data_IF_773664394082
#
_entry.id   IF_773664394082
#
_cell.length_a   1.000
_cell.length_b   1.000
_cell.length_c   1.000
_cell.angle_alpha   90.00
_cell.angle_beta   90.00
_cell.angle_gamma   90.00
#
_symmetry.space_group_name_H-M   'P 1'
#
loop_
_entity.id
_entity.type
_entity.pdbx_description
1 polymer ?
#
# COMPACT_ATOMS: atom_id res chain seq x y z
N UNK A 1 -19.82 88.01 52.92
CA UNK A 1 -19.61 86.45 52.91
C UNK A 1 -19.41 85.60 51.80
N UNK A 2 -18.96 84.82 51.27
CA UNK A 2 -18.96 84.47 50.07
C UNK A 2 -18.07 82.64 50.51
N UNK A 3 -18.72 81.86 49.64
CA UNK A 3 -18.08 80.40 49.75
C UNK A 3 -17.60 80.02 48.78
N UNK A 4 -16.13 79.76 48.58
CA UNK A 4 -15.97 79.29 47.04
C UNK A 4 -16.08 77.72 47.16
N UNK A 5 -16.50 77.18 46.03
CA UNK A 5 -16.52 75.95 45.74
C UNK A 5 -15.60 75.69 44.80
N UNK A 6 -14.35 74.52 45.03
CA UNK A 6 -13.63 73.93 44.40
C UNK A 6 -14.46 72.42 43.66
N UNK A 7 -14.30 73.07 41.95
CA UNK A 7 -14.16 71.50 41.57
C UNK A 7 -12.72 71.32 40.93
N UNK A 8 -12.67 69.94 41.45
CA UNK A 8 -11.98 68.67 41.23
C UNK A 8 -12.00 68.01 40.04
N UNK A 9 -11.18 67.67 39.16
CA UNK A 9 -11.81 67.45 37.96
C UNK A 9 -10.71 66.57 37.59
N UNK A 10 -11.42 64.72 37.99
CA UNK A 10 -10.99 63.75 37.55
C UNK A 10 -10.42 63.65 36.31
N UNK A 11 -9.14 63.21 35.94
CA UNK A 11 -9.24 63.03 34.65
C UNK A 11 -9.18 61.36 35.03
N UNK A 12 -9.43 60.41 34.23
CA UNK A 12 -9.53 58.84 33.78
C UNK A 12 -8.42 58.85 32.93
N UNK A 13 -7.30 58.48 33.22
CA UNK A 13 -6.78 57.74 32.20
C UNK A 13 -7.25 56.36 31.67
N UNK A 14 -7.95 56.28 30.60
CA UNK A 14 -8.17 54.87 29.74
C UNK A 14 -6.89 54.18 29.66
N UNK A 15 -6.00 52.68 29.81
CA UNK A 15 -5.34 52.30 29.62
C UNK A 15 -6.12 51.41 28.85
N UNK A 16 -5.16 51.77 27.26
CA UNK A 16 -5.79 50.97 26.15
C UNK A 16 -4.64 49.30 26.33
N UNK A 17 -5.17 48.43 26.99
CA UNK A 17 -4.08 46.87 26.56
C UNK A 17 -4.34 46.59 25.05
N UNK A 18 -3.04 46.39 24.23
CA UNK A 18 -3.69 45.56 22.84
C UNK A 18 -3.50 43.93 23.17
N UNK A 19 -4.47 43.77 23.15
CA UNK A 19 -5.42 42.27 22.42
C UNK A 19 -4.37 41.51 21.67
N UNK A 20 -3.35 40.80 22.50
CA UNK A 20 -2.43 39.60 21.43
C UNK A 20 -2.88 38.73 21.18
N UNK A 21 -3.58 38.36 20.15
CA UNK A 21 -4.27 37.56 19.21
C UNK A 21 -2.92 36.60 19.15
N UNK A 22 -3.14 35.27 19.99
CA UNK A 22 -2.38 34.22 19.61
C UNK A 22 -2.54 33.26 18.50
N UNK A 23 -2.20 33.33 17.24
CA UNK A 23 -2.23 32.61 16.53
C UNK A 23 -1.55 31.00 16.66
N UNK A 24 -2.61 29.80 17.26
CA UNK A 24 -2.00 28.92 17.36
C UNK A 24 -2.10 27.85 16.52
N UNK A 25 -0.67 28.15 15.86
CA UNK A 25 -0.99 27.17 14.26
C UNK A 25 -0.86 26.05 14.97
N UNK A 26 -1.82 24.97 14.86
CA UNK A 26 -2.02 23.58 14.78
C UNK A 26 -0.97 23.10 13.85
N UNK A 27 0.02 22.30 15.01
CA UNK A 27 0.92 21.34 14.18
C UNK A 27 0.22 20.07 13.80
N UNK A 28 -0.43 19.79 12.61
CA UNK A 28 -1.30 17.90 12.23
C UNK A 28 -0.01 17.46 12.29
N UNK A 29 -0.10 16.39 13.14
CA UNK A 29 0.80 15.94 13.44
C UNK A 29 0.37 14.48 12.42
N UNK A 30 1.03 14.04 11.18
CA UNK A 30 0.17 13.01 10.71
C UNK A 30 0.88 11.65 11.04
N UNK A 31 -0.14 11.16 11.60
CA UNK A 31 -0.11 9.71 12.58
C UNK A 31 0.71 8.81 11.50
N UNK A 32 1.90 8.55 11.32
CA UNK A 32 1.75 7.00 10.47
C UNK A 32 1.64 6.04 10.98
N UNK A 33 0.33 5.61 10.42
CA UNK A 33 0.03 3.66 10.50
C UNK A 33 0.36 3.10 9.67
N UNK A 34 0.68 2.08 10.35
CA UNK A 34 1.59 0.78 9.73
C UNK A 34 0.68 -0.31 10.25
N UNK A 35 0.28 -1.31 9.40
CA UNK A 35 -0.63 -2.58 9.80
C UNK A 35 0.34 -3.57 9.11
N UNK A 36 0.49 -5.24 9.22
CA UNK A 36 0.86 -6.12 8.92
C UNK A 36 -0.25 -7.71 9.64
N UNK A 37 -0.23 -8.24 8.46
CA UNK A 37 -1.18 -9.21 8.32
C UNK A 37 -0.68 -10.81 8.08
N UNK A 38 -0.43 -11.50 9.22
CA UNK A 38 0.00 -12.58 8.88
C UNK A 38 -0.58 -14.11 8.89
N UNK A 39 -2.25 -13.79 8.55
CA UNK A 39 -3.12 -14.76 8.10
C UNK A 39 -3.54 -15.73 9.40
N UNK A 40 -2.48 -15.95 9.93
CA UNK A 40 -2.33 -16.64 11.50
C UNK A 40 -3.68 -17.58 12.32
N UNK A 41 -4.89 -16.48 12.10
CA UNK A 41 -6.13 -16.34 12.82
C UNK A 41 -7.02 -16.53 12.11
N UNK A 42 -7.14 -16.86 10.24
CA UNK A 42 -8.03 -16.91 9.70
C UNK A 42 -8.07 -18.18 8.77
N UNK A 43 -9.72 -18.57 8.81
CA UNK A 43 -9.91 -19.77 8.50
C UNK A 43 -9.14 -20.63 7.16
N UNK A 44 -8.84 -21.69 7.89
CA UNK A 44 -8.64 -22.03 6.32
C UNK A 44 -9.74 -22.98 5.32
N UNK A 45 -9.12 -22.75 4.09
CA UNK A 45 -10.04 -23.26 2.93
C UNK A 45 -10.97 -21.95 2.37
N UNK A 46 -10.50 -20.79 2.89
CA UNK A 46 -11.47 -19.15 2.57
C UNK A 46 -10.90 -18.68 2.55
N UNK A 47 -11.19 -16.96 1.76
CA UNK A 47 -10.17 -16.13 1.74
C UNK A 47 -11.11 -14.96 2.79
N UNK A 48 -10.15 -14.54 3.43
CA UNK A 48 -11.06 -13.84 4.78
C UNK A 48 -11.53 -12.74 4.59
N UNK A 49 -12.65 -12.39 5.01
CA UNK A 49 -13.73 -11.35 4.81
C UNK A 49 -13.53 -10.11 4.66
N UNK A 50 -12.16 -9.51 5.22
CA UNK A 50 -11.41 -7.90 4.78
C UNK A 50 -10.98 -8.32 3.70
N UNK A 51 -10.51 -9.26 2.98
CA UNK A 51 -10.33 -9.53 1.36
C UNK A 51 -11.56 -9.22 0.49
N UNK A 52 -10.90 -8.85 -1.14
CA UNK A 52 -11.60 -9.04 -2.24
C UNK A 52 -10.73 -9.31 -3.15
N UNK A 53 -11.05 -10.73 -3.86
CA UNK A 53 -10.02 -10.97 -5.01
C UNK A 53 -11.23 -11.05 -6.06
N UNK A 54 -10.20 -10.51 -7.38
CA UNK A 54 -10.85 -11.08 -8.32
C UNK A 54 -9.74 -10.82 -9.92
N UNK A 55 -9.74 -10.57 -10.99
CA UNK A 55 -9.29 -11.00 -12.37
C UNK A 55 -8.96 -9.62 -13.51
N UNK A 56 -8.45 -8.94 -13.66
CA UNK A 56 -7.84 -7.95 -14.98
C UNK A 56 -8.21 -9.15 -15.93
N UNK A 57 -9.05 -8.85 -16.73
CA UNK A 57 -9.39 -9.63 -18.43
C UNK A 57 -10.23 -11.03 -17.94
N UNK A 58 -9.60 -12.25 -18.17
CA UNK A 58 -9.94 -13.31 -17.96
C UNK A 58 -9.92 -14.55 -17.42
N UNK A 59 -10.38 -15.47 -16.43
CA UNK A 59 -9.93 -16.63 -15.98
C UNK A 59 -10.50 -17.03 -14.14
N UNK A 60 -10.18 -17.40 -14.02
CA UNK A 60 -10.70 -17.86 -12.23
C UNK A 60 -9.35 -17.67 -11.37
N UNK A 61 -9.23 -16.80 -10.62
CA UNK A 61 -8.54 -17.34 -9.23
C UNK A 61 -9.00 -17.67 -8.53
N UNK A 62 -7.88 -18.06 -7.64
CA UNK A 62 -8.79 -18.69 -6.35
C UNK A 62 -7.68 -18.34 -4.98
N UNK A 63 -7.82 -17.52 -4.26
CA UNK A 63 -7.14 -17.08 -2.73
C UNK A 63 -7.88 -17.77 -1.88
N UNK A 64 -7.19 -18.59 -1.11
CA UNK A 64 -7.52 -19.32 0.07
C UNK A 64 -5.95 -19.08 0.66
N UNK A 65 -6.40 -19.39 2.35
CA UNK A 65 -5.78 -19.16 3.50
C UNK A 65 -5.26 -21.24 3.45
N UNK A 66 -4.03 -21.42 3.20
CA UNK A 66 -3.47 -22.50 3.44
C UNK A 66 -2.92 -22.88 5.04
N UNK A 67 -1.77 -23.90 5.11
CA UNK A 67 -0.95 -24.18 6.32
C UNK A 67 0.20 -24.18 5.38
N UNK A 68 1.15 -23.44 6.26
CA UNK A 68 2.54 -23.74 5.43
C UNK A 68 3.28 -23.99 6.93
N UNK A 69 3.71 -25.06 6.66
CA UNK A 69 5.15 -25.22 7.92
C UNK A 69 6.28 -24.07 7.39
N UNK A 70 6.41 -23.46 6.34
CA UNK A 70 7.92 -22.77 5.81
C UNK A 70 6.85 -20.88 5.84
N UNK A 71 6.36 -21.32 6.48
CA UNK A 71 5.69 -19.52 6.30
C UNK A 71 6.33 -18.80 7.21
N UNK A 72 6.81 -17.39 7.07
CA UNK A 72 7.39 -16.65 7.84
C UNK A 72 6.48 -16.18 9.07
N UNK A 73 5.65 -16.05 9.13
CA UNK A 73 4.59 -16.25 9.87
C UNK A 73 3.91 -17.58 10.27
N UNK A 74 3.64 -17.83 11.45
CA UNK A 74 2.83 -19.05 11.24
C UNK A 74 1.42 -19.13 12.21
N UNK A 75 0.64 -20.32 11.81
CA UNK A 75 0.76 -21.51 10.77
C UNK A 75 0.25 -21.42 9.00
N UNK A 76 -0.23 -19.87 8.54
CA UNK A 76 -0.80 -19.97 7.60
C UNK A 76 0.07 -18.87 6.30
N UNK A 77 -0.99 -18.70 5.38
CA UNK A 77 -0.59 -18.08 4.30
C UNK A 77 -1.61 -17.99 3.54
N UNK A 78 -1.92 -16.75 2.47
CA UNK A 78 -2.80 -16.57 1.71
C UNK A 78 -2.06 -17.26 0.57
N UNK A 79 -2.92 -18.00 -0.82
CA UNK A 79 -1.74 -18.45 -1.52
C UNK A 79 -3.23 -18.76 -2.54
N UNK A 80 -2.53 -17.89 -3.98
CA UNK A 80 -3.50 -17.78 -5.26
C UNK A 80 -2.84 -19.39 -5.87
N UNK A 81 -3.90 -19.92 -6.31
CA UNK A 81 -3.85 -21.11 -6.88
C UNK A 81 -4.72 -21.51 -8.51
N UNK A 82 -5.70 -20.73 -8.40
CA UNK A 82 -6.11 -20.46 -9.74
C UNK A 82 -5.32 -19.96 -11.04
N UNK A 83 -6.27 -19.62 -12.10
CA UNK A 83 -5.56 -18.98 -13.11
C UNK A 83 -6.61 -17.98 -13.86
N UNK A 84 -5.41 -17.11 -13.96
CA UNK A 84 -6.41 -16.02 -14.61
C UNK A 84 -5.70 -14.52 -15.38
N UNK A 85 -5.71 -13.46 -16.65
CA UNK A 85 -4.41 -12.99 -17.22
C UNK A 85 -3.89 -12.06 -15.62
N UNK A 86 -4.67 -11.24 -15.08
CA UNK A 86 -4.00 -10.95 -14.09
C UNK A 86 -4.70 -11.14 -12.59
N UNK A 87 -4.42 -11.81 -11.74
CA UNK A 87 -5.53 -12.24 -10.44
C UNK A 87 -4.64 -11.28 -9.56
N UNK A 88 -5.71 -10.69 -8.74
CA UNK A 88 -5.66 -9.74 -7.81
C UNK A 88 -5.97 -9.72 -6.77
N UNK A 89 -6.03 -9.45 -5.68
CA UNK A 89 -6.36 -9.74 -4.45
C UNK A 89 -6.08 -8.67 -2.96
N UNK A 90 -7.49 -7.45 -3.12
CA UNK A 90 -6.95 -6.46 -2.38
C UNK A 90 -7.49 -6.59 -1.03
N UNK A 91 -6.80 -5.62 -0.01
CA UNK A 91 -7.48 -5.34 1.59
C UNK A 91 -8.90 -4.28 1.06
N UNK A 92 -9.68 -4.72 1.64
CA UNK A 92 -10.91 -4.13 1.25
C UNK A 92 -10.93 -2.64 2.68
N UNK A 93 -11.11 -1.75 1.79
CA UNK A 93 -11.71 -0.47 3.21
C UNK A 93 -9.72 0.17 3.08
N UNK A 94 -8.96 -0.17 2.26
CA UNK A 94 -7.48 0.91 2.59
C UNK A 94 -7.84 1.68 1.51
N UNK A 95 -7.01 2.87 1.64
CA UNK A 95 -7.19 3.94 1.24
C UNK A 95 -6.36 5.03 1.53
N UNK A 96 -4.63 4.34 0.71
CA UNK A 96 -3.40 4.97 0.74
C UNK A 96 -3.05 5.80 -0.59
N UNK A 97 -2.96 7.06 0.17
CA UNK A 97 -2.36 8.14 -1.31
C UNK A 97 -0.63 7.86 -1.04
N UNK A 98 0.10 7.97 -0.18
CA UNK A 98 1.55 7.63 -0.15
C UNK A 98 1.57 7.02 1.06
N UNK A 99 3.10 6.64 1.18
CA UNK A 99 2.78 5.12 1.59
C UNK A 99 3.58 4.15 1.51
N UNK A 100 3.54 2.99 2.17
CA UNK A 100 4.48 1.86 1.45
C UNK A 100 3.08 0.75 1.42
N UNK A 101 3.50 -0.60 0.72
CA UNK A 101 2.91 -1.60 0.63
C UNK A 101 4.20 -2.60 0.38
N UNK A 102 4.09 -3.74 1.64
CA UNK A 102 5.00 -5.00 1.17
C UNK A 102 4.82 -6.39 1.79
N UNK A 103 5.14 -7.33 1.00
CA UNK A 103 4.29 -8.73 1.30
C UNK A 103 5.84 -9.79 1.15
N UNK A 104 5.57 -10.51 1.95
CA UNK A 104 7.03 -11.75 2.38
C UNK A 104 5.77 -12.49 0.89
N UNK A 105 6.46 -12.99 -0.69
CA UNK A 105 5.73 -14.14 -1.16
C UNK A 105 6.69 -15.70 -1.01
N UNK A 106 6.42 -16.17 -1.96
CA UNK A 106 7.36 -17.62 -2.09
C UNK A 106 6.25 -18.11 -3.52
N UNK A 107 7.19 -17.65 -4.68
CA UNK A 107 6.58 -18.10 -5.90
C UNK A 107 6.87 -20.33 -6.32
N UNK A 108 6.21 -20.89 -6.46
CA UNK A 108 5.86 -22.12 -5.56
C UNK A 108 5.70 -22.91 -7.32
N UNK A 109 4.88 -23.08 -7.89
CA UNK A 109 4.70 -23.05 -9.89
C UNK A 109 4.13 -22.39 -10.62
N UNK A 110 4.17 -22.64 -11.74
CA UNK A 110 3.31 -21.96 -12.83
C UNK A 110 4.51 -22.03 -14.41
N UNK A 111 3.91 -21.95 -15.46
CA UNK A 111 4.79 -22.48 -16.36
C UNK A 111 4.40 -21.43 -17.48
N UNK A 112 3.93 -20.50 -17.16
CA UNK A 112 3.09 -19.19 -18.13
C UNK A 112 4.25 -18.21 -17.32
N UNK A 113 3.72 -18.04 -16.46
CA UNK A 113 4.36 -17.08 -15.11
C UNK A 113 4.49 -17.85 -14.50
N UNK A 114 5.85 -16.96 -13.63
CA UNK A 114 5.48 -17.47 -11.75
C UNK A 114 6.26 -16.43 -10.92
N UNK A 115 5.16 -15.71 -10.89
CA UNK A 115 5.34 -14.68 -9.97
C UNK A 115 4.66 -13.83 -8.43
N UNK A 116 5.09 -13.12 -8.07
CA UNK A 116 4.47 -12.56 -6.49
C UNK A 116 4.42 -11.17 -6.91
N UNK A 117 3.46 -10.38 -6.69
CA UNK A 117 3.21 -9.10 -6.88
C UNK A 117 2.15 -8.42 -5.98
N UNK A 118 2.58 -7.11 -5.94
CA UNK A 118 1.62 -5.73 -4.84
C UNK A 118 0.99 -5.24 -6.23
N UNK A 119 -0.26 -4.40 -5.44
CA UNK A 119 -0.52 -3.54 -5.90
C UNK A 119 -0.82 -2.56 -4.98
N UNK A 120 -0.72 -1.15 -5.60
CA UNK A 120 -1.53 0.24 -4.83
C UNK A 120 -2.27 0.98 -5.52
N UNK A 121 -2.76 1.83 -4.81
CA UNK A 121 -3.72 3.12 -5.00
C UNK A 121 -4.48 2.63 -6.59
N UNK A 122 -5.48 1.08 -5.95
CA UNK A 122 -6.12 0.47 -6.90
C UNK A 122 -7.10 0.87 -6.47
N UNK A 123 -7.93 1.35 -7.48
CA UNK A 123 -9.37 1.90 -7.70
C UNK A 123 -10.47 0.97 -8.38
N UNK A 124 -10.30 0.11 -8.82
CA UNK A 124 -10.80 -1.22 -9.62
C UNK A 124 -10.21 -1.79 -9.62
N UNK A 125 -10.76 -3.06 -10.56
CA UNK A 125 -9.81 -4.36 -11.30
C UNK A 125 -9.14 -3.99 -12.26
N UNK A 126 -9.53 -2.60 -12.98
CA UNK A 126 -8.85 -2.11 -14.35
C UNK A 126 -7.95 -1.02 -14.25
N UNK A 127 -7.74 -0.49 -13.21
CA UNK A 127 -7.54 0.64 -12.40
C UNK A 127 -6.51 0.65 -11.57
N UNK A 128 -4.79 0.42 -11.31
CA UNK A 128 -3.95 0.24 -10.15
C UNK A 128 -2.86 0.56 -10.75
N UNK A 129 -1.55 0.19 -9.85
CA UNK A 129 -0.16 -0.12 -10.24
C UNK A 129 0.10 -1.16 -9.53
N UNK A 130 0.53 -2.00 -10.44
CA UNK A 130 1.86 -3.26 -9.86
C UNK A 130 2.90 -3.76 -9.85
N UNK A 131 3.78 -3.83 -8.93
CA UNK A 131 5.14 -4.21 -8.74
C UNK A 131 4.90 -5.46 -8.66
N UNK A 132 6.07 -6.15 -9.47
CA UNK A 132 6.08 -7.96 -9.55
C UNK A 132 7.61 -8.25 -9.91
N UNK A 133 7.97 -9.41 -8.94
CA UNK A 133 9.13 -10.09 -9.35
C UNK A 133 8.87 -11.74 -9.52
N UNK A 134 9.28 -12.05 -10.56
CA UNK A 134 9.23 -12.98 -11.52
C UNK A 134 9.91 -14.38 -11.02
N UNK A 135 9.98 -15.40 -10.68
CA UNK A 135 10.98 -16.74 -10.52
C UNK A 135 11.19 -17.08 -11.77
N UNK A 136 10.74 -17.16 -13.20
CA UNK A 136 10.81 -17.90 -14.54
C UNK A 136 11.63 -16.39 -15.08
N UNK A 137 11.78 -15.22 -14.86
CA UNK A 137 12.13 -14.72 -15.69
C UNK A 137 13.40 -13.88 -15.34
N UNK A 138 13.68 -14.33 -13.61
CA UNK A 138 14.47 -13.07 -13.13
C UNK A 138 14.61 -12.00 -13.18
N UNK A 139 13.09 -11.11 -12.59
CA UNK A 139 13.28 -9.96 -12.78
C UNK A 139 12.59 -9.46 -12.00
N UNK A 140 12.26 -8.43 -11.96
CA UNK A 140 11.30 -7.10 -10.93
C UNK A 140 11.09 -6.42 -12.08
N UNK A 141 9.68 -5.97 -12.00
CA UNK A 141 9.06 -5.22 -12.74
C UNK A 141 8.22 -4.01 -12.24
N UNK A 142 7.33 -3.12 -12.49
CA UNK A 142 6.89 -2.10 -12.87
C UNK A 142 5.88 -1.93 -13.53
N UNK A 143 4.80 -1.51 -13.31
CA UNK A 143 3.37 -1.69 -14.39
C UNK A 143 2.61 -0.25 -14.00
N UNK A 144 1.59 -0.24 -14.67
CA UNK A 144 0.08 0.55 -14.30
C UNK A 144 -0.95 -0.43 -15.14
N UNK A 145 -2.19 -0.58 -14.69
CA UNK A 145 -3.13 -1.17 -15.12
C UNK A 145 -3.95 0.12 -15.37
N UNK A 146 -4.69 0.30 -16.76
CA UNK A 146 -5.63 1.60 -17.11
C UNK A 146 -6.82 1.04 -17.69
N UNK A 147 -7.81 1.24 -17.70
CA UNK A 147 -9.02 0.51 -18.37
C UNK A 147 -8.85 -0.77 -18.71
N UNK A 148 -8.54 -1.53 -17.82
CA UNK A 148 -7.68 -3.12 -17.98
C UNK A 148 -6.81 -3.13 -19.07
N UNK A 149 -6.09 -2.33 -19.35
CA UNK A 149 -5.02 -2.56 -20.15
C UNK A 149 -3.29 -2.15 -19.31
N UNK A 150 -2.65 -3.62 -19.36
CA UNK A 150 -1.31 -3.13 -17.96
C UNK A 150 -0.49 -2.90 -18.98
N UNK A 151 0.41 -1.75 -18.82
CA UNK A 151 1.85 -0.76 -19.57
C UNK A 151 2.79 -1.06 -18.52
N UNK A 152 3.98 -1.48 -18.90
CA UNK A 152 5.06 -1.56 -18.89
C UNK A 152 6.27 -0.15 -18.33
N UNK A 153 6.44 0.30 -16.88
CA UNK A 153 6.99 1.27 -16.73
C UNK A 153 8.62 0.99 -17.01
N UNK A 154 8.90 -0.06 -16.23
CA UNK A 154 10.24 -0.58 -15.95
C UNK A 154 10.54 -1.83 -15.73
N UNK A 155 11.22 -2.59 -16.01
CA UNK A 155 11.82 -4.19 -16.20
C UNK A 155 13.58 -4.01 -15.80
N UNK A 156 13.83 -4.88 -14.84
CA UNK A 156 15.10 -4.51 -14.20
C UNK A 156 15.75 -6.77 -13.57
N UNK A 157 16.52 -6.70 -14.85
CA UNK A 157 17.27 -8.19 -14.09
C UNK A 157 16.95 -7.91 -12.47
N UNK A 158 16.87 -9.35 -12.01
CA UNK A 158 17.33 -9.52 -10.73
C UNK A 158 16.38 -10.84 -10.07
N UNK A 159 17.60 -11.68 -9.21
CA UNK A 159 17.68 -12.64 -8.43
C UNK A 159 16.14 -13.03 -8.41
N UNK A 160 15.13 -13.93 -8.80
CA UNK A 160 14.19 -14.30 -8.14
C UNK A 160 14.24 -15.86 -7.86
N UNK A 161 14.74 -16.77 -7.41
CA UNK A 161 14.72 -17.83 -6.88
C UNK A 161 13.32 -18.38 -6.67
N UNK A 162 13.18 -19.73 -7.52
CA UNK A 162 11.32 -20.23 -7.04
C UNK A 162 11.53 -20.87 -5.96
N UNK A 163 10.52 -21.49 -4.91
CA UNK A 163 10.47 -21.42 -4.02
C UNK A 163 10.99 -21.48 -2.69
N UNK A 164 11.44 -20.10 -2.57
CA UNK A 164 11.96 -19.10 -1.85
C UNK A 164 11.21 -17.70 -1.80
N UNK A 165 11.31 -17.80 0.16
CA UNK A 165 10.54 -16.45 0.37
C UNK A 165 11.67 -15.33 -0.12
N UNK A 166 10.67 -14.60 -0.54
CA UNK A 166 10.91 -12.92 -0.72
C UNK A 166 10.56 -12.07 -0.61
N UNK A 167 10.63 -10.65 0.09
CA UNK A 167 10.32 -9.92 0.63
C UNK A 167 9.94 -8.61 -0.62
N UNK A 168 9.04 -8.26 -1.11
CA UNK A 168 8.61 -7.19 -2.19
C UNK A 168 8.19 -6.12 -1.49
N UNK A 169 8.48 -4.71 -1.66
CA UNK A 169 8.24 -3.59 -0.92
C UNK A 169 8.28 -2.58 -2.23
N UNK A 170 7.35 -1.74 -2.15
CA UNK A 170 6.73 -0.96 -2.91
C UNK A 170 6.70 0.91 -2.05
N UNK A 171 7.74 1.74 -1.99
CA UNK A 171 7.03 2.70 -1.41
C UNK A 171 6.55 3.95 -2.67
N UNK A 172 5.60 4.86 -2.21
CA UNK A 172 4.98 5.38 -3.06
C UNK A 172 4.72 7.04 -2.38
N UNK A 173 5.37 8.47 -2.95
CA UNK A 173 4.51 9.56 -2.62
C UNK A 173 4.53 10.54 -3.71
N UNK A 174 3.26 11.32 -3.99
CA UNK A 174 3.45 11.93 -5.09
C UNK A 174 3.49 11.29 -6.27
N UNK A 175 4.47 11.33 -7.24
CA UNK A 175 5.19 10.48 -8.75
C UNK A 175 5.85 9.53 -8.48
N UNK A 176 6.45 9.96 -6.73
CA UNK A 176 8.03 9.01 -6.57
C UNK A 176 7.42 7.45 -6.73
N UNK A 177 8.14 6.32 -6.85
CA UNK A 177 7.63 4.68 -6.98
C UNK A 177 9.43 4.49 -6.81
N UNK A 178 9.54 3.74 -5.60
CA UNK A 178 10.42 3.03 -5.49
C UNK A 178 10.15 1.43 -4.85
N UNK A 179 11.13 0.59 -5.87
CA UNK A 179 10.78 -0.91 -5.88
C UNK A 179 11.75 -2.00 -5.15
N UNK A 180 12.03 -2.10 -3.93
CA UNK A 180 12.87 -3.02 -3.25
C UNK A 180 12.62 -4.80 -3.60
N UNK A 181 13.40 -5.45 -3.76
CA UNK A 181 13.65 -6.85 -3.49
C UNK A 181 14.32 -7.53 -2.64
N UNK A 182 13.89 -7.75 -1.22
CA UNK A 182 14.85 -8.52 -0.23
C UNK A 182 15.74 -7.35 0.48
N UNK A 183 15.05 -5.99 0.47
CA UNK A 183 15.89 -5.16 0.74
C UNK A 183 17.00 -4.05 -0.13
N UNK A 184 17.10 -4.52 -1.35
CA UNK A 184 17.56 -3.72 -2.13
C UNK A 184 16.99 -3.42 -2.79
N UNK A 185 16.88 -1.99 -3.25
CA UNK A 185 15.73 -0.77 -4.31
C UNK A 185 16.40 -1.83 -5.82
N UNK A 186 15.39 -1.75 -6.75
CA UNK A 186 15.69 -2.18 -8.54
C UNK A 186 15.24 -1.07 -9.18
N UNK A 187 13.63 -0.77 -8.61
CA UNK A 187 13.76 0.20 -9.24
C UNK A 187 13.28 1.57 -8.33
N UNK A 188 13.92 2.53 -9.08
CA UNK A 188 12.99 4.17 -8.98
C UNK A 188 12.61 4.80 -9.96
N UNK A 189 11.14 5.41 -9.86
CA UNK A 189 10.66 5.83 -11.26
C UNK A 189 9.67 7.20 -10.58
N UNK A 190 9.35 7.64 -11.81
CA UNK A 190 8.37 8.68 -11.34
C UNK A 190 6.99 8.76 -12.35
N UNK A 191 6.44 8.24 -12.13
CA UNK A 191 5.13 8.19 -12.55
C UNK A 191 3.63 8.83 -11.99
N UNK A 192 2.51 9.05 -12.82
CA UNK A 192 1.46 9.64 -12.15
C UNK A 192 0.09 9.32 -12.70
N UNK A 193 0.31 8.16 -13.79
CA UNK A 193 -0.97 7.49 -14.54
C UNK A 193 -1.93 7.33 -13.73
N UNK A 194 -1.89 6.62 -12.16
CA UNK A 194 -3.05 6.61 -11.71
C UNK A 194 -3.01 7.58 -10.12
N UNK A 195 -3.25 8.86 -10.30
CA UNK A 195 -3.51 9.10 -8.86
C UNK A 195 -4.26 9.29 -8.06
N UNK A 196 -4.08 9.81 -6.79
CA UNK A 196 -4.96 10.10 -5.48
C UNK A 196 -5.02 8.79 -4.56
N UNK A 197 -5.53 8.64 -3.64
CA UNK A 197 -5.57 7.21 -2.82
C UNK A 197 -6.36 6.26 -3.47
N UNK A 198 -6.01 5.00 -3.16
CA UNK A 198 -6.46 3.44 -3.47
C UNK A 198 -5.94 2.19 -2.81
N UNK A 199 -6.91 1.09 -2.69
CA UNK A 199 -6.54 -0.13 -1.92
C UNK A 199 -5.45 -0.44 -2.06
N UNK A 200 -4.49 -0.96 -1.35
CA UNK A 200 -3.48 -1.95 -2.00
C UNK A 200 -4.05 -3.34 -1.98
N UNK A 201 -2.91 -4.25 -2.08
CA UNK A 201 -3.54 -5.96 -2.33
C UNK A 201 -1.87 -6.67 -3.07
N UNK A 202 -2.47 -7.48 -3.15
CA UNK A 202 -1.26 -8.32 -3.86
C UNK A 202 -1.90 -9.00 -5.02
N UNK A 203 -1.28 -9.65 -6.48
CA UNK A 203 -1.07 -9.34 -7.13
C UNK A 203 -0.33 -11.07 -7.75
N UNK A 204 -0.76 -11.79 -9.08
CA UNK A 204 -0.02 -12.51 -9.95
C UNK A 204 -0.60 -12.70 -11.43
N UNK A 205 -0.02 -13.56 -12.06
CA UNK A 205 -0.38 -13.21 -13.38
C UNK A 205 -0.55 -14.89 -13.86
N UNK A 206 -1.18 -14.89 -15.01
CA UNK A 206 -1.49 -16.35 -15.42
C UNK A 206 -1.55 -17.81 -14.82
N UNK A 207 -1.03 -18.93 -14.93
CA UNK A 207 -0.70 -20.00 -14.02
C UNK A 207 -0.11 -19.58 -12.72
N UNK A 208 0.46 -18.46 -12.60
CA UNK A 208 1.16 -18.72 -11.26
C UNK A 208 0.58 -19.21 -9.64
N UNK A 209 1.06 -20.34 -9.22
CA UNK A 209 0.54 -20.39 -7.92
C UNK A 209 1.74 -19.65 -7.25
N UNK A 210 1.48 -19.29 -6.23
CA UNK A 210 2.16 -18.39 -4.84
C UNK A 210 1.37 -18.32 -3.95
N UNK A 211 2.34 -18.39 -2.86
CA UNK A 211 2.04 -17.96 -1.14
C UNK A 211 2.24 -16.48 -1.03
N UNK A 212 1.49 -16.23 -0.19
CA UNK A 212 1.74 -14.85 0.08
C UNK A 212 1.67 -14.51 1.88
N UNK A 213 2.55 -13.93 2.56
CA UNK A 213 2.27 -13.57 4.13
C UNK A 213 3.28 -12.75 4.41
N UNK A 214 2.91 -11.98 6.12
CA UNK A 214 3.62 -11.38 6.20
C UNK A 214 3.04 -9.51 5.18
N UNK A 215 1.65 -9.35 5.12
CA UNK A 215 1.51 -8.70 4.39
C UNK A 215 1.13 -7.02 5.07
N UNK A 216 2.45 -6.47 4.61
CA UNK A 216 2.34 -4.83 5.23
C UNK A 216 2.07 -3.90 4.57
N UNK A 217 1.30 -2.80 4.95
CA UNK A 217 1.28 -1.05 4.53
C UNK A 217 0.85 -0.77 5.21
N UNK A 218 1.29 0.74 4.98
CA UNK A 218 1.18 1.61 5.99
C UNK A 218 1.17 3.61 5.15
N UNK A 219 0.57 4.95 5.92
CA UNK A 219 0.28 5.77 5.39
C UNK A 219 1.64 6.48 5.98
N UNK A 220 2.09 7.78 5.18
CA UNK A 220 3.08 8.70 5.33
C UNK A 220 2.55 9.49 5.99
#
# INVERSE_FOLDING_TARGET
MGARRFHSLCRFHSLKWPLALLLATGVFMHSSYAETIGFDTDAVGTLPDSWVEGVTGRGTPRWTVESDASAPSKPNVLKQSGAGTFPWCVRHRTSIEDGFVEVKFKALAGTEDRAGGVVWRWKDGDNYYVARANALENNVSLYYTEAGRRRTLKYVDAPVPANKWHTLRVEFSGRRIRVALNGKTYIEFDDNHIAGPGAVGMWTKADSVTAFDDFSYGSK
#
